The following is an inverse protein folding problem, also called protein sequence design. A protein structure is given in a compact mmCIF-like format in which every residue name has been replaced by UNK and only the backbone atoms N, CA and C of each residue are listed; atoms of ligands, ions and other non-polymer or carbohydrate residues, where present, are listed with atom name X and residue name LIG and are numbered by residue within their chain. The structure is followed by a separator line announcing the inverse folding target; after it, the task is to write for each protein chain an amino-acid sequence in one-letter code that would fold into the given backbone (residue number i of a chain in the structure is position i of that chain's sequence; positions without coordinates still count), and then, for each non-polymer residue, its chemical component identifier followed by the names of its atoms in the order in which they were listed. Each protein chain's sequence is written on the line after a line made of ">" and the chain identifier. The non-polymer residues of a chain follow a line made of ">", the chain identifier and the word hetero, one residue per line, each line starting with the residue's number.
data_IF_626964863193
#
_entry.id   IF_626964863193
#
_cell.length_a   1.000
_cell.length_b   1.000
_cell.length_c   1.000
_cell.angle_alpha   90.00
_cell.angle_beta   90.00
_cell.angle_gamma   90.00
#
_symmetry.space_group_name_H-M   'P 1'
#
loop_
_entity.id
_entity.type
_entity.pdbx_description
1 polymer ?
#
# COMPACT_ATOMS: atom_id res chain seq x y z
N UNK A 1 32.18 -9.49 18.22
CA UNK A 1 33.77 -10.45 17.34
C UNK A 1 33.17 -10.65 16.18
N UNK A 2 33.97 -10.76 14.96
CA UNK A 2 33.89 -11.52 13.52
C UNK A 2 34.19 -12.58 13.74
N UNK A 3 33.60 -13.39 12.80
CA UNK A 3 34.17 -14.53 12.56
C UNK A 3 35.33 -14.47 11.61
N UNK A 4 35.37 -15.86 11.43
CA UNK A 4 36.96 -16.33 10.37
C UNK A 4 35.97 -15.82 8.59
N UNK A 5 35.40 -16.24 8.84
CA UNK A 5 34.66 -15.85 7.21
C UNK A 5 34.06 -14.16 7.54
N UNK A 6 34.72 -13.76 7.95
CA UNK A 6 34.26 -12.34 7.92
C UNK A 6 32.38 -11.81 8.71
N UNK A 7 31.96 -12.72 9.17
CA UNK A 7 30.11 -12.49 9.69
C UNK A 7 30.63 -11.75 11.18
N UNK A 8 29.53 -10.74 11.02
CA UNK A 8 29.24 -10.30 12.85
C UNK A 8 29.06 -11.48 13.66
N UNK A 9 29.29 -11.78 14.53
CA UNK A 9 28.87 -12.84 15.48
C UNK A 9 28.03 -11.79 16.59
N UNK A 10 27.07 -12.52 16.63
CA UNK A 10 26.07 -11.81 17.42
C UNK A 10 25.79 -13.15 18.42
N UNK A 11 26.57 -12.91 19.98
CA UNK A 11 26.03 -14.13 21.22
C UNK A 11 24.44 -13.50 21.43
N UNK A 12 23.96 -14.35 20.98
CA UNK A 12 22.37 -14.32 21.42
C UNK A 12 22.16 -15.25 22.69
N UNK A 13 22.32 -14.61 23.39
CA UNK A 13 21.29 -15.23 24.91
C UNK A 13 20.12 -15.62 24.54
N UNK A 14 19.63 -17.45 24.44
CA UNK A 14 18.53 -17.37 24.12
C UNK A 14 17.71 -17.60 25.47
N UNK A 15 17.01 -16.31 25.21
CA UNK A 15 16.04 -16.10 26.75
C UNK A 15 14.76 -16.83 26.05
N UNK A 16 14.77 -17.71 26.34
CA UNK A 16 13.61 -18.65 26.36
C UNK A 16 12.58 -17.75 26.45
N UNK A 17 12.06 -16.81 26.43
CA UNK A 17 10.48 -15.85 26.68
C UNK A 17 9.62 -17.02 26.06
N UNK A 18 8.59 -17.32 27.09
CA UNK A 18 7.57 -18.86 26.24
C UNK A 18 6.66 -17.74 25.78
N UNK A 19 7.14 -17.05 24.67
CA UNK A 19 6.19 -16.27 23.66
C UNK A 19 5.00 -16.97 23.19
N UNK A 20 3.41 -16.95 23.74
CA UNK A 20 2.40 -16.91 23.13
C UNK A 20 2.54 -17.39 21.27
N UNK A 21 1.71 -18.47 21.12
CA UNK A 21 1.63 -18.46 19.73
C UNK A 21 1.11 -17.50 18.74
N UNK A 22 0.39 -16.71 19.26
CA UNK A 22 -0.27 -15.37 18.77
C UNK A 22 0.94 -14.23 18.71
N UNK A 23 1.55 -14.13 19.48
CA UNK A 23 2.64 -13.00 19.25
C UNK A 23 3.72 -13.29 18.77
N UNK A 24 4.13 -14.85 18.67
CA UNK A 24 5.02 -15.43 17.78
C UNK A 24 4.88 -14.91 15.52
N UNK A 25 3.32 -14.97 15.84
CA UNK A 25 3.02 -14.82 14.37
C UNK A 25 2.58 -13.28 14.03
N UNK A 26 2.49 -12.33 14.97
CA UNK A 26 2.25 -11.25 14.75
C UNK A 26 4.24 -10.76 14.71
N UNK A 27 5.16 -11.19 15.27
CA UNK A 27 6.41 -10.83 15.33
C UNK A 27 6.89 -11.36 13.74
N UNK A 28 6.24 -11.87 13.80
CA UNK A 28 6.99 -13.21 12.35
C UNK A 28 6.52 -12.10 10.79
N UNK A 29 5.03 -11.60 11.01
CA UNK A 29 4.38 -10.58 10.77
C UNK A 29 5.09 -9.65 9.74
N UNK A 30 5.19 -9.05 10.95
CA UNK A 30 5.94 -7.95 11.02
C UNK A 30 7.58 -8.06 10.38
N UNK A 31 8.11 -8.66 11.25
CA UNK A 31 9.45 -9.07 10.25
C UNK A 31 10.03 -9.23 9.19
N UNK A 32 8.85 -9.47 8.41
CA UNK A 32 8.69 -9.89 6.96
C UNK A 32 7.84 -8.92 6.30
N UNK A 33 8.11 -7.67 6.61
CA UNK A 33 7.37 -6.78 5.78
C UNK A 33 5.51 -6.17 5.64
N UNK A 34 5.10 -7.08 6.44
CA UNK A 34 3.71 -7.01 7.08
C UNK A 34 2.98 -8.80 5.91
N UNK A 35 3.44 -9.08 5.96
CA UNK A 35 3.39 -10.46 4.79
C UNK A 35 2.08 -11.02 5.49
N UNK A 36 0.82 -11.10 4.20
CA UNK A 36 -0.38 -12.23 4.94
C UNK A 36 -0.08 -13.10 5.38
N UNK A 37 -0.69 -12.78 6.85
CA UNK A 37 -0.95 -14.21 7.76
C UNK A 37 -0.72 -16.29 7.01
N UNK A 38 -1.83 -15.43 6.05
CA UNK A 38 -2.12 -17.19 5.38
C UNK A 38 -0.75 -17.69 4.49
N UNK A 39 -0.44 -16.66 3.51
CA UNK A 39 1.19 -17.22 3.58
C UNK A 39 2.31 -17.50 4.32
N UNK A 40 2.43 -16.42 5.06
CA UNK A 40 3.14 -16.60 6.30
C UNK A 40 3.36 -18.07 7.47
N UNK A 41 2.28 -17.97 7.43
CA UNK A 41 1.41 -19.95 8.01
C UNK A 41 2.00 -20.99 6.88
N UNK A 42 1.82 -20.98 5.50
CA UNK A 42 2.15 -21.69 4.43
C UNK A 42 3.98 -22.16 4.84
N UNK A 43 4.62 -20.69 4.53
CA UNK A 43 6.23 -20.77 4.53
C UNK A 43 6.70 -21.05 5.50
N UNK A 44 5.69 -21.30 6.82
CA UNK A 44 6.32 -21.90 8.13
C UNK A 44 5.89 -23.38 8.16
N UNK A 45 4.93 -23.85 7.88
CA UNK A 45 4.06 -25.12 7.27
C UNK A 45 5.38 -26.04 6.30
N UNK A 46 5.46 -25.17 5.53
CA UNK A 46 7.06 -25.81 4.52
C UNK A 46 8.49 -26.22 4.42
N UNK A 47 8.25 -25.21 5.74
CA UNK A 47 9.94 -24.94 5.88
C UNK A 47 10.46 -24.20 4.77
N UNK A 48 9.48 -22.90 4.10
CA UNK A 48 10.37 -22.30 3.06
C UNK A 48 11.56 -21.26 3.03
N UNK A 49 11.18 -21.09 4.51
CA UNK A 49 12.38 -19.70 4.96
C UNK A 49 13.22 -20.19 6.42
N UNK A 50 14.48 -20.31 6.28
CA UNK A 50 15.42 -20.70 7.14
C UNK A 50 14.91 -19.83 8.44
N UNK A 51 14.89 -20.39 9.45
CA UNK A 51 14.84 -19.85 11.06
C UNK A 51 13.27 -19.30 11.30
N UNK A 52 12.37 -19.59 10.74
CA UNK A 52 10.70 -19.21 10.23
C UNK A 52 10.18 -20.07 11.21
N UNK A 53 9.77 -20.41 12.47
CA UNK A 53 9.46 -21.51 13.12
C UNK A 53 7.82 -21.79 12.34
N UNK A 54 7.36 -22.94 12.91
CA UNK A 54 5.90 -23.46 12.66
C UNK A 54 5.36 -22.27 13.49
N UNK A 55 4.04 -21.60 12.41
CA UNK A 55 3.46 -20.45 13.02
C UNK A 55 1.70 -20.84 12.93
N UNK A 56 1.17 -20.87 14.50
CA UNK A 56 -0.06 -21.20 14.57
C UNK A 56 -1.07 -20.42 13.77
N UNK A 57 -2.54 -20.59 14.08
CA UNK A 57 -3.31 -19.43 13.76
C UNK A 57 -3.74 -18.39 14.43
N UNK A 58 -3.89 -17.24 14.40
CA UNK A 58 -4.37 -16.14 15.34
C UNK A 58 -5.41 -15.82 15.09
N UNK A 59 -6.42 -15.63 16.49
CA UNK A 59 -7.42 -14.90 16.84
C UNK A 59 -8.68 -14.30 15.88
N UNK A 60 -7.49 -13.02 15.26
CA UNK A 60 -7.46 -11.98 14.75
C UNK A 60 -6.65 -11.96 13.44
N UNK A 61 -7.02 -12.17 12.54
CA UNK A 61 -5.95 -12.09 11.29
C UNK A 61 -5.98 -10.60 10.55
N UNK A 62 -6.42 -9.72 11.56
CA UNK A 62 -6.48 -7.99 10.49
C UNK A 62 -5.22 -7.34 11.48
N UNK A 63 -4.07 -7.03 10.90
CA UNK A 63 -3.66 -6.30 11.38
C UNK A 63 -3.56 -4.57 11.12
N UNK A 64 -4.02 -4.14 12.09
CA UNK A 64 -3.92 -2.32 11.32
C UNK A 64 -3.65 -1.68 10.51
N UNK A 65 -2.30 -1.66 10.62
CA UNK A 65 -1.25 -1.22 9.71
C UNK A 65 -1.33 -1.45 8.35
N UNK A 66 -1.83 -2.78 8.10
CA UNK A 66 -1.95 -3.53 6.83
C UNK A 66 -3.29 -2.92 6.53
N UNK A 67 -4.79 -2.92 6.87
CA UNK A 67 -5.80 -2.96 6.64
C UNK A 67 -5.73 -1.30 6.37
N UNK A 68 -5.18 -0.41 7.02
CA UNK A 68 -4.96 1.12 6.51
C UNK A 68 -3.98 1.14 5.13
N UNK A 69 -2.67 0.40 4.76
CA UNK A 69 -2.30 0.73 3.80
C UNK A 69 -2.84 -0.22 2.58
N UNK A 70 -3.16 -1.22 3.03
CA UNK A 70 -4.17 -1.91 1.54
C UNK A 70 -5.60 -1.45 1.47
N UNK A 71 -5.73 -0.35 1.68
CA UNK A 71 -7.49 0.12 2.08
C UNK A 71 -7.21 0.69 0.67
N UNK A 72 -8.45 0.30 -0.22
CA UNK A 72 -8.62 0.35 -2.08
C UNK A 72 -9.65 1.76 -1.24
N UNK A 73 -9.67 2.54 -2.70
CA UNK A 73 -11.09 3.48 -2.60
C UNK A 73 -11.51 2.42 -3.10
N UNK A 74 -13.34 3.56 -2.39
CA UNK A 74 -14.58 2.79 -2.90
C UNK A 74 -15.07 3.49 -4.04
N UNK A 75 -15.58 2.62 -4.78
CA UNK A 75 -16.15 2.87 -6.30
C UNK A 75 -17.05 4.14 -5.92
N UNK A 76 -16.62 5.16 -6.70
CA UNK A 76 -17.02 6.25 -7.14
C UNK A 76 -18.80 6.02 -7.31
N UNK A 77 -19.87 6.36 -7.63
CA UNK A 77 -21.49 6.17 -7.81
C UNK A 77 -21.05 6.44 -9.07
N UNK A 78 -22.07 5.69 -10.02
CA UNK A 78 -22.05 5.75 -11.52
C UNK A 78 -23.00 7.28 -11.35
N UNK A 79 -22.23 8.44 -11.88
CA UNK A 79 -23.10 9.85 -11.88
C UNK A 79 -24.52 8.98 -13.37
N UNK A 80 -25.28 10.36 -13.43
CA UNK A 80 -26.84 10.51 -14.82
C UNK A 80 -25.54 11.07 -15.67
N UNK A 81 -25.23 10.66 -16.53
CA UNK A 81 -24.84 10.83 -17.80
C UNK A 81 -24.77 12.18 -18.48
N UNK A 82 -26.21 13.01 -18.36
CA UNK A 82 -26.26 14.58 -18.39
C UNK A 82 -26.85 15.26 -17.06
N UNK A 83 -26.05 15.84 -16.54
CA UNK A 83 -26.83 16.80 -15.32
C UNK A 83 -27.48 18.00 -15.44
N UNK A 84 -27.24 18.84 -17.00
CA UNK A 84 -27.55 20.11 -17.34
C UNK A 84 -28.72 19.71 -18.33
N UNK A 85 -29.71 21.15 -18.26
CA UNK A 85 -30.18 21.23 -18.94
C UNK A 85 -30.63 22.61 -19.83
N UNK A 86 -29.86 23.06 -19.95
CA UNK A 86 -29.44 24.44 -20.39
C UNK A 86 -28.02 24.89 -20.81
N UNK A 87 -27.72 25.43 -21.60
CA UNK A 87 -26.59 25.80 -22.25
C UNK A 87 -25.98 26.83 -20.18
N UNK A 88 -24.44 26.97 -20.20
CA UNK A 88 -24.33 27.61 -18.83
C UNK A 88 -24.85 26.89 -17.20
N UNK A 89 -25.30 26.37 -17.22
CA UNK A 89 -25.67 25.89 -15.61
C UNK A 89 -24.46 24.90 -15.13
N UNK A 90 -23.81 24.62 -16.04
CA UNK A 90 -22.24 23.87 -15.40
C UNK A 90 -21.32 23.95 -16.23
N UNK A 91 -19.78 24.92 -16.35
CA UNK A 91 -18.63 24.99 -16.61
C UNK A 91 -17.53 23.86 -16.23
N UNK A 92 -16.71 23.42 -16.60
CA UNK A 92 -15.50 23.26 -16.91
C UNK A 92 -14.89 23.62 -16.88
N UNK A 93 -14.10 23.92 -15.93
CA UNK A 93 -12.89 24.96 -16.20
C UNK A 93 -11.44 24.77 -15.51
N UNK A 94 -10.48 24.64 -16.47
CA UNK A 94 -9.19 24.12 -16.12
C UNK A 94 -7.57 24.78 -16.89
N UNK A 95 -6.55 25.20 -16.23
CA UNK A 95 -5.11 25.51 -16.72
C UNK A 95 -4.60 24.64 -17.01
N UNK A 96 -3.99 24.42 -18.20
CA UNK A 96 -2.92 23.08 -19.20
C UNK A 96 -1.93 24.40 -19.05
N UNK A 97 -1.10 23.90 -18.30
CA UNK A 97 0.67 24.44 -18.02
C UNK A 97 1.48 24.55 -17.01
N UNK A 98 2.74 24.70 -17.55
CA UNK A 98 4.09 25.35 -18.53
C UNK A 98 4.01 24.61 -19.59
N UNK A 99 2.90 25.08 -21.09
CA UNK A 99 3.77 23.56 -21.56
C UNK A 99 5.07 24.21 -21.89
N UNK A 100 5.81 23.08 -22.33
CA UNK A 100 6.93 22.96 -23.37
C UNK A 100 7.36 24.03 -24.36
N UNK A 101 6.63 23.89 -25.34
CA UNK A 101 6.37 24.14 -26.78
C UNK A 101 5.66 25.70 -26.21
N UNK A 102 6.11 27.23 -26.83
CA UNK A 102 5.10 28.14 -26.81
C UNK A 102 4.27 28.14 -27.81
N UNK A 103 3.26 28.77 -27.82
CA UNK A 103 2.19 29.07 -28.77
C UNK A 103 2.99 29.92 -29.77
N UNK A 104 2.34 30.60 -30.69
CA UNK A 104 3.06 31.38 -31.83
C UNK A 104 2.96 33.07 -30.76
N UNK A 105 1.92 33.23 -30.34
CA UNK A 105 2.13 34.23 -29.50
C UNK A 105 2.97 34.40 -28.02
N UNK A 106 3.55 33.22 -27.85
CA UNK A 106 4.74 33.04 -26.64
C UNK A 106 3.76 32.75 -25.50
N UNK A 107 2.71 32.34 -25.34
CA UNK A 107 2.32 31.46 -24.16
C UNK A 107 2.10 29.98 -23.92
N UNK A 108 2.39 30.04 -22.91
CA UNK A 108 3.03 29.06 -22.38
C UNK A 108 1.46 28.02 -21.53
N UNK A 109 0.65 28.62 -21.36
CA UNK A 109 -0.48 28.15 -20.44
C UNK A 109 -1.75 28.00 -21.46
N UNK A 110 -2.81 27.47 -21.54
CA UNK A 110 -3.97 27.67 -21.71
C UNK A 110 -5.32 27.44 -20.76
N UNK A 111 -5.97 28.27 -21.40
CA UNK A 111 -7.26 28.71 -20.62
C UNK A 111 -8.30 27.32 -21.36
N UNK A 112 -8.80 26.63 -20.97
CA UNK A 112 -10.33 25.72 -21.19
C UNK A 112 -10.96 26.02 -20.64
N UNK A 113 -11.96 26.48 -21.11
CA UNK A 113 -13.94 26.08 -20.57
C UNK A 113 -14.91 25.55 -21.19
N UNK A 114 -15.25 24.36 -20.84
CA UNK A 114 -16.66 23.84 -21.50
C UNK A 114 -17.65 23.83 -20.83
N UNK A 115 -18.85 24.06 -21.78
CA UNK A 115 -20.04 24.11 -21.07
C UNK A 115 -20.64 22.32 -21.07
N UNK A 116 -21.06 21.86 -19.64
CA UNK A 116 -21.35 20.76 -20.00
C UNK A 116 -22.67 20.38 -20.71
N UNK A 117 -23.14 21.31 -21.32
CA UNK A 117 -24.26 21.38 -21.71
C UNK A 117 -24.33 21.25 -23.26
N UNK A 118 -23.10 21.69 -23.74
CA UNK A 118 -23.16 22.18 -25.86
C UNK A 118 -22.11 21.48 -26.02
#
# INVERSE_FOLDING_TARGET
>A
MRSSDNCYCLEASIVSNHVSMDEQIELWHERLGHMNFRDLRTLGKFNCVCGLPKLGKKANDVCGPCQQRKQTKSMHKKGKYLTTKEPLELLHMDLMGPMQTESLGGKRYIFVCVDDFS
#
